data_IF_505193975237
#
_entry.id   IF_505193975237
#
_cell.length_a   1.000
_cell.length_b   1.000
_cell.length_c   1.000
_cell.angle_alpha   90.00
_cell.angle_beta   90.00
_cell.angle_gamma   90.00
#
_symmetry.space_group_name_H-M   'P 1'
#
loop_
_entity.id
_entity.type
_entity.pdbx_description
1 polymer ?
#
# COMPACT_ATOMS: atom_id res chain seq x y z
N UNK A 1 -13.90 4.84 -7.34
CA UNK A 1 -13.23 4.06 -7.24
C UNK A 1 -12.01 5.20 -6.68
N UNK A 2 -11.93 6.47 -6.76
CA UNK A 2 -11.77 7.55 -6.29
C UNK A 2 -11.70 8.11 -5.46
N UNK A 3 -11.56 7.49 -4.30
CA UNK A 3 -11.92 7.63 -2.59
C UNK A 3 -10.34 7.03 -2.28
N UNK A 4 -9.91 7.64 -0.90
CA UNK A 4 -9.24 7.17 0.43
C UNK A 4 -9.72 5.89 0.38
N UNK A 5 -8.15 5.01 0.65
CA UNK A 5 -8.54 3.73 0.87
C UNK A 5 -8.46 4.01 2.62
N UNK A 6 -9.60 3.82 3.25
CA UNK A 6 -10.18 3.57 4.81
C UNK A 6 -9.37 2.66 5.35
N UNK A 7 -8.95 0.92 5.05
CA UNK A 7 -8.33 0.31 5.49
C UNK A 7 -6.60 0.80 5.91
N UNK A 8 -5.70 1.21 5.00
CA UNK A 8 -4.36 1.01 5.01
C UNK A 8 -4.12 1.97 6.65
N UNK A 9 -3.15 1.52 7.25
CA UNK A 9 -2.72 1.66 8.61
C UNK A 9 -3.98 1.23 9.64
N UNK A 10 -5.54 1.46 9.25
CA UNK A 10 -6.37 1.64 9.80
C UNK A 10 -6.85 -0.23 10.79
N UNK A 11 -6.89 -1.11 9.61
CA UNK A 11 -7.09 -2.47 9.91
C UNK A 11 -6.21 -3.26 9.41
N UNK A 12 -5.10 -3.43 10.26
CA UNK A 12 -3.49 -4.37 9.74
C UNK A 12 -3.52 -5.39 10.29
N UNK A 13 -2.73 -6.29 9.23
CA UNK A 13 -3.04 -7.85 9.30
C UNK A 13 -1.49 -8.35 10.30
N UNK A 14 -1.49 -8.91 10.96
CA UNK A 14 -0.08 -9.56 10.86
C UNK A 14 -0.49 -11.32 10.88
N UNK A 15 0.64 -12.07 10.10
CA UNK A 15 0.83 -13.22 9.61
C UNK A 15 1.40 -13.69 10.80
N UNK A 16 1.19 -15.19 10.71
CA UNK A 16 1.89 -16.33 11.50
C UNK A 16 3.18 -16.14 11.68
N UNK A 17 3.88 -16.06 10.71
CA UNK A 17 5.31 -15.54 10.75
C UNK A 17 5.87 -14.54 11.39
N UNK A 18 5.28 -13.65 11.96
CA UNK A 18 5.33 -12.18 12.75
C UNK A 18 5.04 -10.94 11.42
N UNK A 19 5.09 -11.10 10.08
CA UNK A 19 4.99 -10.32 9.18
C UNK A 19 3.66 -9.20 9.44
N UNK A 20 3.92 -7.62 9.82
CA UNK A 20 2.98 -7.15 9.55
C UNK A 20 2.68 -6.11 8.23
N UNK A 21 1.37 -6.21 8.32
CA UNK A 21 0.78 -5.61 7.20
C UNK A 21 -0.23 -4.46 6.77
N UNK A 22 0.19 -3.28 6.13
CA UNK A 22 -0.70 -2.82 6.39
C UNK A 22 -2.06 -2.55 6.05
N UNK A 23 -2.84 -3.90 5.38
CA UNK A 23 -4.14 -3.60 5.91
C UNK A 23 -4.10 -5.41 5.79
N UNK A 24 -5.85 -5.95 5.73
CA UNK A 24 -6.37 -7.40 6.16
C UNK A 24 -6.17 -8.15 4.37
N UNK A 25 -5.98 -7.28 3.33
CA UNK A 25 -6.62 -7.66 2.30
C UNK A 25 -5.25 -8.23 1.12
N UNK A 26 -5.84 -8.81 0.50
CA UNK A 26 -4.91 -9.69 -0.64
C UNK A 26 -4.04 -8.77 -1.22
N UNK A 27 -3.86 -7.25 -1.24
CA UNK A 27 -2.99 -6.54 -1.43
C UNK A 27 -2.10 -6.23 -0.62
N UNK A 28 -1.60 -6.66 1.06
CA UNK A 28 -0.84 -6.35 1.66
C UNK A 28 -0.14 -7.81 1.87
N UNK A 29 -0.12 -8.94 1.10
CA UNK A 29 0.31 -9.96 0.71
C UNK A 29 1.75 -9.15 -0.09
N UNK A 30 1.88 -8.75 -1.23
CA UNK A 30 3.21 -7.58 -1.78
C UNK A 30 3.89 -7.42 -0.70
N UNK A 31 5.15 -8.03 -1.33
CA UNK A 31 6.30 -7.59 -0.34
C UNK A 31 6.66 -6.27 -0.32
N UNK A 32 6.65 -5.20 -1.47
CA UNK A 32 6.73 -3.88 -1.32
C UNK A 32 6.03 -3.15 0.42
N UNK A 33 4.69 -3.83 0.21
CA UNK A 33 4.08 -3.44 0.85
C UNK A 33 3.96 -3.65 2.62
N UNK A 34 5.13 -4.69 2.41
CA UNK A 34 5.42 -5.17 4.34
C UNK A 34 5.93 -3.93 4.96
N UNK A 35 5.69 -4.14 6.25
CA UNK A 35 6.00 -3.14 7.48
C UNK A 35 6.53 -3.36 7.84
N UNK A 36 7.19 -4.34 8.49
CA UNK A 36 8.29 -5.07 9.41
C UNK A 36 7.62 -6.10 9.81
N UNK A 37 8.34 -6.28 11.02
CA UNK A 37 8.10 -7.94 12.11
C UNK A 37 7.64 -7.04 13.40
N UNK A 38 6.81 -7.92 13.75
CA UNK A 38 6.39 -7.86 15.26
C UNK A 38 7.53 -8.73 15.67
N UNK A 39 7.65 -9.72 15.65
CA UNK A 39 8.92 -10.37 16.62
C UNK A 39 9.94 -9.72 17.15
N UNK A 40 10.32 -8.41 16.05
CA UNK A 40 11.97 -7.99 16.09
C UNK A 40 11.28 -6.43 16.57
N UNK A 41 10.42 -5.57 16.04
CA UNK A 41 10.14 -4.66 16.46
C UNK A 41 8.48 -3.88 16.98
N UNK A 42 8.51 -2.94 17.72
CA UNK A 42 7.31 -2.31 18.17
C UNK A 42 6.45 -1.78 17.36
N UNK A 43 5.21 -2.78 17.38
CA UNK A 43 4.37 -2.29 16.56
C UNK A 43 4.13 -0.63 16.66
N UNK A 44 4.17 0.35 17.46
CA UNK A 44 3.95 2.07 17.24
C UNK A 44 5.28 2.22 16.61
N UNK A 45 6.11 1.82 16.39
CA UNK A 45 7.54 2.28 15.36
C UNK A 45 7.27 1.67 13.84
N UNK A 46 6.71 0.36 13.91
CA UNK A 46 6.47 -0.07 12.56
C UNK A 46 5.29 0.99 11.61
N UNK A 47 4.19 1.97 12.69
CA UNK A 47 3.59 2.32 12.01
C UNK A 47 3.43 3.95 11.96
N UNK A 48 4.32 4.63 13.00
CA UNK A 48 5.28 5.73 12.77
C UNK A 48 5.97 5.70 11.39
N UNK A 49 6.60 4.61 10.95
CA UNK A 49 7.30 5.01 10.05
C UNK A 49 6.72 4.83 9.05
N UNK A 50 5.30 3.60 8.99
CA UNK A 50 4.44 3.67 7.72
C UNK A 50 4.14 4.99 7.23
N UNK A 51 3.38 5.33 8.15
CA UNK A 51 2.78 7.33 8.23
C UNK A 51 3.83 7.70 7.82
N UNK A 52 4.53 8.09 7.80
CA UNK A 52 5.67 8.61 6.68
C UNK A 52 5.73 8.27 5.39
N UNK A 53 5.81 7.39 5.18
CA UNK A 53 6.23 6.11 3.98
C UNK A 53 5.08 7.22 1.84
N UNK A 54 5.55 7.81 1.27
CA UNK A 54 4.87 7.93 0.26
C UNK A 54 3.84 7.12 -0.26
N UNK A 55 3.98 5.83 -0.03
CA UNK A 55 2.99 4.75 -0.58
C UNK A 55 1.85 4.65 0.34
N UNK A 56 2.04 4.63 1.41
CA UNK A 56 1.11 4.89 2.25
C UNK A 56 -0.38 5.69 2.83
N UNK A 57 0.79 7.32 2.37
CA UNK A 57 0.15 8.51 1.93
C UNK A 57 -0.80 8.63 1.17
N UNK A 58 -0.31 8.23 -0.51
CA UNK A 58 -0.94 8.40 -1.59
C UNK A 58 -1.95 7.37 -1.29
N UNK A 59 -1.99 5.71 -0.50
CA UNK A 59 -3.33 5.58 -0.30
C UNK A 59 -4.15 5.92 0.81
N UNK A 60 -3.66 6.31 1.55
CA UNK A 60 -4.92 7.17 2.22
C UNK A 60 -4.89 8.30 2.41
N UNK A 61 -4.87 9.22 0.87
CA UNK A 61 -5.32 10.19 0.86
C UNK A 61 -6.07 9.80 -1.01
N UNK A 62 -5.98 9.07 -1.33
CA UNK A 62 -6.32 8.94 -3.06
C UNK A 62 -6.63 7.75 -3.35
N UNK A 63 -6.60 6.73 -2.66
CA UNK A 63 -6.32 5.24 -2.88
C UNK A 63 -5.37 4.70 -3.52
N UNK A 64 -5.81 3.37 -4.32
CA UNK A 64 -5.08 2.70 -5.26
C UNK A 64 -5.09 3.22 -6.75
N UNK A 65 -6.40 4.22 -6.93
CA UNK A 65 -5.63 5.04 -8.09
C UNK A 65 -5.02 6.02 -8.08
N UNK A 66 -4.33 5.94 -7.23
CA UNK A 66 -3.49 7.45 -6.73
C UNK A 66 -2.31 6.62 -7.68
N UNK A 67 -1.78 5.35 -6.89
CA UNK A 67 -1.18 5.05 -7.56
C UNK A 67 -1.26 4.42 -8.45
N UNK A 68 -2.08 4.28 -8.97
CA UNK A 68 -2.45 3.68 -10.76
C UNK A 68 -1.41 5.05 -11.82
N UNK A 69 -2.22 6.48 -11.28
CA UNK A 69 -1.70 7.25 -12.10
C UNK A 69 -0.16 7.64 -11.81
N UNK A 70 0.62 7.02 -11.39
CA UNK A 70 2.11 7.48 -10.85
C UNK A 70 2.61 6.32 -11.94
N UNK A 71 2.06 5.28 -12.64
CA UNK A 71 2.81 4.71 -13.71
C UNK A 71 1.92 4.71 -14.55
N UNK A 72 0.89 5.13 -15.10
CA UNK A 72 0.30 5.26 -16.43
C UNK A 72 -1.35 5.66 -16.66
N UNK A 73 -1.89 5.26 -15.25
CA UNK A 73 -3.26 5.43 -15.07
C UNK A 73 -4.44 4.80 -15.75
N UNK A 74 -4.06 3.86 -16.38
CA UNK A 74 -4.56 2.69 -17.42
C UNK A 74 -5.22 1.46 -16.90
N UNK A 75 -5.10 1.17 -15.42
CA UNK A 75 -5.80 0.30 -14.48
C UNK A 75 -6.72 0.43 -13.77
N UNK A 76 -7.32 1.87 -13.84
CA UNK A 76 -8.18 1.87 -12.68
C UNK A 76 -9.93 1.39 -13.05
N UNK A 77 -10.26 1.49 -14.36
CA UNK A 77 -11.28 0.74 -14.92
C UNK A 77 -11.33 -0.61 -15.11
N UNK A 78 -10.11 -1.54 -15.39
CA UNK A 78 -10.36 -2.77 -15.56
C UNK A 78 -10.88 -3.30 -14.15
N UNK A 79 -11.04 -3.18 -13.02
CA UNK A 79 -11.08 -4.00 -11.70
C UNK A 79 -12.49 -2.83 -11.03
N UNK A 80 -13.36 -4.08 -10.20
CA UNK A 80 -14.86 -3.24 -9.67
C UNK A 80 -14.23 -3.68 -8.04
N UNK A 81 -13.37 -4.24 -7.80
CA UNK A 81 -12.14 -4.03 -6.72
C UNK A 81 -11.23 -3.12 -6.17
N UNK A 82 -11.70 -2.47 -5.26
CA UNK A 82 -10.13 -1.40 -5.31
C UNK A 82 -8.99 -2.18 -4.84
N UNK A 83 -9.30 -3.56 -4.07
CA UNK A 83 -7.95 -4.50 -3.11
C UNK A 83 -7.63 -5.15 -4.42
N UNK A 84 -8.19 -5.55 -5.46
CA UNK A 84 -7.50 -6.13 -6.41
C UNK A 84 -6.71 -4.96 -8.01
N UNK A 85 -7.37 -4.03 -7.68
CA UNK A 85 -6.44 -2.95 -8.29
C UNK A 85 -5.18 -2.32 -7.87
N UNK A 86 -5.77 -2.62 -6.05
CA UNK A 86 -4.44 -2.17 -5.29
C UNK A 86 -3.53 -3.29 -5.63
N UNK A 87 -3.60 -4.53 -5.64
CA UNK A 87 -2.57 -5.14 -5.57
C UNK A 87 -1.91 -5.49 -6.98
N UNK A 88 -2.65 -5.49 -8.06
CA UNK A 88 -2.25 -5.04 -9.41
C UNK A 88 -1.05 -4.18 -9.60
N UNK A 89 -1.51 -2.83 -8.91
CA UNK A 89 -0.51 -1.80 -8.75
C UNK A 89 0.90 -1.50 -7.92
N UNK A 90 0.63 -2.25 -6.78
CA UNK A 90 1.73 -3.07 -6.11
C UNK A 90 2.47 -3.64 -6.62
N UNK A 91 1.96 -4.69 -7.52
CA UNK A 91 2.94 -5.39 -7.81
C UNK A 91 3.51 -5.29 -8.99
N UNK A 92 2.93 -3.87 -9.39
CA UNK A 92 4.22 -3.30 -10.66
C UNK A 92 5.46 -2.80 -10.42
N UNK A 93 6.24 -3.38 -10.49
CA UNK A 93 8.22 -2.81 -11.05
C UNK A 93 8.52 -1.70 -11.13
N UNK A 94 7.81 -0.92 -11.93
CA UNK A 94 7.66 0.12 -11.74
C UNK A 94 7.32 1.25 -10.83
N UNK A 95 6.43 1.02 -9.69
CA UNK A 95 5.94 1.38 -8.56
C UNK A 95 6.89 2.27 -8.02
N UNK A 96 8.13 1.25 -7.96
CA UNK A 96 9.10 2.32 -6.94
C UNK A 96 9.83 3.33 -7.66
N UNK A 97 10.31 3.47 -8.58
CA UNK A 97 10.84 4.45 -9.50
C UNK A 97 9.73 5.67 -9.77
N UNK A 98 8.53 5.36 -10.06
CA UNK A 98 7.38 6.21 -10.49
C UNK A 98 6.75 6.90 -8.67
N UNK A 99 7.07 6.51 -7.16
CA UNK A 99 6.72 7.36 -6.04
C UNK A 99 8.05 7.89 -5.87
N UNK A 100 9.37 7.73 -6.04
CA UNK A 100 10.20 8.23 -5.82
C UNK A 100 10.58 9.61 -6.57
N UNK A 101 10.01 9.48 -8.44
CA UNK A 101 10.26 10.62 -9.04
C UNK A 101 9.09 11.43 -8.65
N UNK A 102 7.87 11.23 -7.69
CA UNK A 102 6.78 12.18 -7.22
C UNK A 102 6.99 12.89 -6.28
N UNK A 103 8.23 12.38 -5.62
CA UNK A 103 9.25 13.27 -4.33
C UNK A 103 9.57 14.46 -4.31
N UNK A 104 10.14 14.66 -5.85
CA UNK A 104 10.83 15.62 -6.24
C UNK A 104 10.37 16.61 -6.42
#
# INVERSE_FOLDING_TARGET
>A
MDSPCEEVLRDIGIAPSGRVLPCCSAASLVDYAHLGDAGTERLPELLGRARLNPLFKILSSEGPRGLDRLIDGSRGDRYVNRCHLCHDVLSDPRLPDAIEKNEK
#
